data_IF_180855854747
#
_entry.id   IF_180855854747
#
_cell.length_a   1.000
_cell.length_b   1.000
_cell.length_c   1.000
_cell.angle_alpha   90.00
_cell.angle_beta   90.00
_cell.angle_gamma   90.00
#
_symmetry.space_group_name_H-M   'P 1'
#
loop_
_entity.id
_entity.type
_entity.pdbx_description
1 polymer ?
#
# COMPACT_ATOMS: atom_id res chain seq x y z
N UNK A 1 39.39 -6.00 38.10
CA UNK A 1 38.65 -7.12 37.66
C UNK A 1 37.57 -7.36 38.22
N UNK A 2 36.37 -7.73 37.88
CA UNK A 2 35.86 -7.79 36.65
C UNK A 2 34.03 -7.22 37.09
N UNK A 3 33.45 -6.91 35.58
CA UNK A 3 33.10 -6.54 34.69
C UNK A 3 32.02 -5.43 34.67
N UNK A 4 31.78 -4.63 34.06
CA UNK A 4 30.92 -3.99 33.64
C UNK A 4 29.24 -4.70 32.16
N UNK A 5 28.62 -4.60 33.39
CA UNK A 5 27.38 -5.19 32.30
C UNK A 5 27.76 -4.47 30.51
N UNK A 6 27.30 -5.19 29.61
CA UNK A 6 27.30 -4.58 28.52
C UNK A 6 25.61 -3.60 28.35
N UNK A 7 25.71 -2.13 28.60
CA UNK A 7 24.47 -1.77 28.42
C UNK A 7 23.64 -1.90 27.03
N UNK A 8 22.54 -2.68 26.62
CA UNK A 8 21.51 -3.22 25.49
C UNK A 8 21.58 -2.03 24.89
N UNK A 9 22.25 -1.63 23.58
CA UNK A 9 21.89 -0.44 22.67
C UNK A 9 20.91 -1.63 21.59
N UNK A 10 20.37 -2.28 21.61
CA UNK A 10 19.50 -3.39 20.75
C UNK A 10 18.50 -3.03 21.10
N UNK A 11 18.15 -2.95 22.47
CA UNK A 11 17.02 -2.81 23.17
C UNK A 11 16.30 -1.26 22.68
N UNK A 12 17.05 -0.44 22.77
CA UNK A 12 16.21 0.92 22.31
C UNK A 12 16.40 1.24 20.45
N UNK A 13 16.80 0.42 20.04
CA UNK A 13 16.59 0.88 18.55
C UNK A 13 14.91 0.05 18.38
N UNK A 14 14.70 -0.78 18.76
CA UNK A 14 13.54 -1.75 18.39
C UNK A 14 12.42 -1.38 19.13
N UNK A 15 12.53 -0.53 20.08
CA UNK A 15 10.92 0.19 21.13
C UNK A 15 10.73 1.76 20.49
N UNK A 16 11.45 1.91 19.53
CA UNK A 16 11.11 3.64 18.99
C UNK A 16 10.29 3.27 17.61
N UNK A 17 10.47 2.16 16.72
CA UNK A 17 9.90 1.99 15.84
C UNK A 17 9.04 0.81 15.43
N UNK A 18 8.83 -0.39 16.82
CA UNK A 18 8.06 -1.28 16.88
C UNK A 18 6.33 -0.10 17.52
N UNK A 19 6.47 0.55 17.48
CA UNK A 19 4.99 1.82 17.45
C UNK A 19 5.30 2.49 16.30
N UNK A 20 4.67 1.76 15.47
CA UNK A 20 4.73 2.24 14.07
C UNK A 20 3.22 3.99 13.96
N UNK A 21 3.51 4.70 13.06
CA UNK A 21 2.96 5.84 13.72
C UNK A 21 1.54 4.95 13.75
N UNK A 22 1.13 5.97 14.93
CA UNK A 22 -0.54 5.77 15.00
C UNK A 22 -1.24 6.10 14.05
N UNK A 23 -2.56 5.25 13.52
CA UNK A 23 -3.91 5.66 12.94
C UNK A 23 -4.63 6.46 13.71
N UNK A 24 -4.64 7.61 13.55
CA UNK A 24 -5.56 8.23 14.28
C UNK A 24 -7.19 8.04 14.21
N UNK A 25 -7.73 7.75 15.57
CA UNK A 25 -9.76 7.76 15.34
C UNK A 25 -9.94 8.92 14.41
N UNK A 26 -10.85 8.06 13.51
CA UNK A 26 -11.58 8.83 12.73
C UNK A 26 -10.57 9.15 11.08
N UNK A 27 -9.89 8.73 10.48
CA UNK A 27 -8.95 8.56 9.98
C UNK A 27 -9.93 7.47 8.87
N UNK A 28 -10.42 7.49 7.51
CA UNK A 28 -10.87 6.12 6.84
C UNK A 28 -9.41 5.86 5.96
N UNK A 29 -9.26 4.44 6.39
CA UNK A 29 -8.13 3.63 5.83
C UNK A 29 -8.93 2.68 4.76
N UNK A 30 -9.93 2.53 4.47
CA UNK A 30 -10.18 1.78 3.34
C UNK A 30 -11.63 2.62 2.63
N UNK A 31 -12.16 2.63 1.63
CA UNK A 31 -12.59 3.10 1.02
C UNK A 31 -13.75 1.62 0.50
N UNK A 32 -14.78 1.64 1.17
CA UNK A 32 -16.01 1.09 0.25
C UNK A 32 -16.45 2.11 0.35
N UNK A 33 -16.81 3.35 -0.58
CA UNK A 33 -18.01 4.01 -1.29
C UNK A 33 -18.52 4.83 0.19
N UNK A 34 -18.62 5.74 0.50
CA UNK A 34 -18.86 7.11 1.43
C UNK A 34 -20.48 6.38 1.64
N UNK A 35 -21.00 5.95 2.64
CA UNK A 35 -22.46 5.50 2.91
C UNK A 35 -23.60 7.03 2.70
N UNK A 36 -24.26 7.31 1.59
CA UNK A 36 -25.19 7.96 1.55
C UNK A 36 -26.15 7.22 0.20
N UNK A 37 -27.45 6.83 0.31
CA UNK A 37 -28.67 7.24 -0.62
C UNK A 37 -29.52 5.82 -0.86
N UNK A 38 -30.58 5.47 0.06
CA UNK A 38 -32.03 5.04 -0.14
C UNK A 38 -32.17 3.89 -1.36
N UNK A 39 -32.56 2.51 -1.12
CA UNK A 39 -33.46 1.85 -1.17
C UNK A 39 -34.71 2.36 -1.99
N UNK A 40 -34.48 1.90 -4.03
CA UNK A 40 -35.75 2.04 -4.80
C UNK A 40 -35.11 0.91 -5.96
N UNK A 41 -35.83 0.68 -6.76
CA UNK A 41 -36.15 -0.49 -7.43
C UNK A 41 -35.31 -0.20 -8.55
N UNK A 42 -34.65 -1.55 -9.19
CA UNK A 42 -33.53 -1.86 -10.29
C UNK A 42 -34.56 -1.85 -11.33
N UNK A 43 -34.14 -0.65 -12.65
CA UNK A 43 -33.43 -1.17 -13.94
C UNK A 43 -32.10 -0.24 -14.55
N UNK A 44 -31.16 -0.78 -14.27
CA UNK A 44 -29.93 0.28 -14.52
C UNK A 44 -28.69 -0.08 -13.22
N UNK A 45 -27.51 -0.44 -13.65
CA UNK A 45 -26.28 -0.88 -12.65
C UNK A 45 -26.32 -1.75 -11.48
N UNK A 46 -26.04 -2.42 -11.07
CA UNK A 46 -25.90 -3.01 -9.88
C UNK A 46 -24.65 -2.57 -8.84
N UNK A 47 -25.43 -1.49 -8.15
CA UNK A 47 -24.51 -0.97 -7.02
C UNK A 47 -23.99 -2.11 -6.11
N UNK A 48 -22.63 -2.64 -5.67
CA UNK A 48 -22.83 -3.36 -4.97
C UNK A 48 -23.13 -3.70 -3.40
N UNK A 49 -23.62 -3.16 -2.65
CA UNK A 49 -24.76 -3.27 -1.82
C UNK A 49 -25.75 -4.87 -2.25
N UNK A 50 -26.26 -4.31 -3.14
CA UNK A 50 -27.43 -5.51 -3.47
C UNK A 50 -26.96 -7.23 -3.95
N UNK A 51 -25.54 -7.31 -4.61
CA UNK A 51 -25.76 -8.72 -4.52
C UNK A 51 -25.16 -9.75 -3.94
N UNK A 52 -24.62 -9.09 -2.54
CA UNK A 52 -24.29 -9.69 -1.29
C UNK A 52 -25.54 -10.48 -0.64
N UNK A 53 -26.41 -9.91 -0.86
CA UNK A 53 -27.75 -10.71 -0.51
C UNK A 53 -27.94 -11.87 -0.98
N UNK A 54 -28.04 -11.39 -2.59
CA UNK A 54 -28.24 -12.15 -3.41
C UNK A 54 -27.31 -13.36 -3.75
N UNK A 55 -26.09 -13.40 -3.40
CA UNK A 55 -25.17 -14.23 -3.80
C UNK A 55 -25.42 -15.11 -2.61
N UNK A 56 -25.81 -14.93 -1.09
CA UNK A 56 -26.02 -14.98 0.28
C UNK A 56 -27.34 -16.49 -0.14
N UNK A 57 -28.35 -15.77 -0.41
CA UNK A 57 -29.43 -16.52 -1.03
C UNK A 57 -29.50 -17.45 -2.22
N UNK A 58 -28.61 -17.19 -2.71
CA UNK A 58 -28.47 -18.23 -3.55
C UNK A 58 -27.66 -19.80 -3.45
N UNK A 59 -26.46 -19.50 -2.65
CA UNK A 59 -25.90 -20.24 -1.98
C UNK A 59 -26.53 -20.65 -0.85
N UNK A 60 -27.56 -20.22 -0.02
CA UNK A 60 -28.59 -21.17 1.24
C UNK A 60 -29.36 -22.14 0.54
N UNK A 61 -30.20 -21.11 -0.94
CA UNK A 61 -30.93 -21.92 -1.75
C UNK A 61 -30.61 -22.92 -2.55
N UNK A 62 -29.29 -23.09 -2.44
CA UNK A 62 -28.53 -24.27 -3.00
C UNK A 62 -28.41 -25.81 -1.80
N UNK A 63 -28.38 -25.14 -0.86
CA UNK A 63 -28.65 -25.96 0.90
C UNK A 63 -27.14 -25.97 1.22
N UNK A 64 -26.47 -24.24 0.42
CA UNK A 64 -25.47 -24.27 1.15
C UNK A 64 -25.34 -23.81 2.55
N UNK A 65 -23.87 -23.60 3.68
CA UNK A 65 -24.86 -23.27 5.18
C UNK A 65 -23.64 -22.54 5.37
N UNK A 66 -23.98 -20.96 5.63
CA UNK A 66 -23.30 -19.72 5.96
C UNK A 66 -22.71 -20.31 7.56
N UNK A 67 -21.22 -19.84 7.65
CA UNK A 67 -20.85 -19.33 8.79
C UNK A 67 -20.10 -18.52 8.65
N UNK A 68 -20.55 -17.80 9.87
CA UNK A 68 -19.74 -16.54 10.14
C UNK A 68 -18.38 -16.59 9.92
N UNK A 69 -17.88 -15.40 9.09
CA UNK A 69 -16.49 -15.28 8.98
C UNK A 69 -15.72 -13.78 9.08
N UNK A 70 -14.57 -13.59 9.08
CA UNK A 70 -13.99 -12.39 8.99
C UNK A 70 -14.14 -11.64 8.11
N UNK A 71 -13.79 -12.24 6.60
CA UNK A 71 -14.14 -11.75 5.33
C UNK A 71 -14.81 -12.66 4.80
N UNK A 72 -15.47 -12.44 3.89
CA UNK A 72 -16.25 -13.14 2.51
C UNK A 72 -16.33 -12.52 1.18
N UNK A 73 -15.62 -13.62 0.55
CA UNK A 73 -15.09 -13.11 -1.08
C UNK A 73 -16.75 -13.93 -1.60
N UNK A 74 -16.90 -13.15 -2.57
CA UNK A 74 -18.15 -13.26 -3.58
C UNK A 74 -17.50 -13.44 -5.16
N UNK A 75 -17.11 -14.66 -5.94
CA UNK A 75 -16.48 -14.76 -6.72
C UNK A 75 -17.82 -15.20 -8.03
N UNK A 76 -17.89 -14.26 -8.91
CA UNK A 76 -19.45 -14.71 -9.78
C UNK A 76 -18.16 -15.18 -10.76
N UNK A 77 -19.25 -15.67 -11.68
CA UNK A 77 -18.48 -16.58 -12.93
C UNK A 77 -18.04 -15.93 -14.04
N UNK A 78 -17.61 -16.05 -14.81
CA UNK A 78 -16.56 -15.57 -16.16
C UNK A 78 -17.97 -14.71 -17.05
N UNK A 79 -19.38 -15.39 -16.78
CA UNK A 79 -20.72 -15.21 -17.38
C UNK A 79 -21.24 -14.15 -16.97
N UNK A 80 -21.38 -13.49 -15.53
CA UNK A 80 -22.21 -12.67 -15.20
C UNK A 80 -21.22 -11.40 -15.39
N UNK A 81 -21.48 -10.75 -16.85
CA UNK A 81 -20.88 -9.93 -17.50
C UNK A 81 -21.75 -8.92 -16.99
N UNK A 82 -22.89 -8.91 -16.04
CA UNK A 82 -23.44 -7.05 -15.17
C UNK A 82 -23.19 -7.23 -14.15
N UNK A 83 -22.05 -7.67 -13.65
CA UNK A 83 -20.94 -7.20 -12.66
C UNK A 83 -20.08 -6.69 -13.64
N UNK A 84 -19.95 -5.62 -13.23
CA UNK A 84 -19.18 -4.74 -14.03
C UNK A 84 -17.38 -4.85 -13.35
N UNK A 85 -17.71 -4.55 -12.43
CA UNK A 85 -16.37 -3.93 -11.27
C UNK A 85 -16.35 -4.28 -10.35
N UNK A 86 -15.31 -4.88 -9.62
CA UNK A 86 -14.38 -5.48 -7.63
C UNK A 86 -14.53 -4.41 -7.31
N UNK A 87 -15.00 -4.06 -6.31
CA UNK A 87 -14.92 -3.58 -4.83
C UNK A 87 -14.98 -4.31 -3.42
N UNK A 88 -14.34 -3.59 -2.70
CA UNK A 88 -14.45 -3.91 -1.25
C UNK A 88 -15.69 -3.58 -0.25
N UNK A 89 -16.27 -4.18 0.45
CA UNK A 89 -17.29 -3.54 1.53
C UNK A 89 -16.53 -3.87 2.84
N UNK A 90 -16.71 -3.23 3.47
CA UNK A 90 -15.88 -2.71 4.72
C UNK A 90 -17.05 -3.24 5.67
N UNK A 91 -18.50 -2.92 5.36
CA UNK A 91 -19.38 -3.20 6.71
C UNK A 91 -19.39 -4.24 7.34
N UNK A 92 -20.75 -4.49 8.42
CA UNK A 92 -20.97 -5.51 8.40
C UNK A 92 -21.82 -6.36 7.22
N UNK A 93 -21.74 -7.22 7.05
CA UNK A 93 -22.58 -7.84 5.93
C UNK A 93 -23.28 -8.97 6.48
N UNK A 94 -24.51 -8.92 6.32
CA UNK A 94 -25.97 -9.95 7.11
C UNK A 94 -26.49 -10.20 5.62
N UNK A 95 -27.06 -11.51 5.65
CA UNK A 95 -28.16 -12.15 4.95
C UNK A 95 -29.63 -11.17 5.01
N UNK A 96 -30.83 -11.17 4.13
CA UNK A 96 -31.76 -10.86 3.87
C UNK A 96 -32.46 -10.90 5.60
N UNK A 97 -32.29 -11.79 6.11
CA UNK A 97 -33.15 -12.15 7.52
C UNK A 97 -32.63 -11.37 8.18
N UNK A 98 -31.52 -10.64 7.67
CA UNK A 98 -30.48 -9.76 9.31
C UNK A 98 -29.28 -10.41 10.09
N UNK A 99 -28.99 -11.92 9.51
CA UNK A 99 -28.66 -12.57 10.47
C UNK A 99 -26.92 -12.53 9.83
N UNK A 100 -26.01 -12.16 10.97
CA UNK A 100 -24.70 -11.63 10.35
C UNK A 100 -23.66 -12.72 9.68
N UNK A 101 -22.76 -12.83 8.75
CA UNK A 101 -22.35 -13.41 7.86
C UNK A 101 -20.79 -12.65 7.96
N UNK A 102 -20.38 -11.83 7.76
CA UNK A 102 -19.08 -10.96 7.67
C UNK A 102 -19.10 -9.67 8.24
N UNK A 103 -17.81 -9.23 8.44
CA UNK A 103 -17.37 -8.06 9.20
C UNK A 103 -16.80 -7.27 7.48
N UNK A 104 -16.35 -8.05 6.59
CA UNK A 104 -16.23 -7.43 5.03
C UNK A 104 -16.69 -8.40 3.82
N UNK A 105 -16.74 -7.89 3.21
CA UNK A 105 -16.92 -8.64 1.81
C UNK A 105 -16.50 -7.67 0.82
N UNK A 106 -15.01 -8.82 0.11
CA UNK A 106 -14.62 -8.53 -1.02
C UNK A 106 -15.54 -9.48 -2.56
N UNK A 107 -15.84 -8.64 -3.24
CA UNK A 107 -16.55 -9.38 -4.65
C UNK A 107 -15.73 -8.56 -5.90
N UNK A 108 -16.07 -9.33 -6.75
CA UNK A 108 -15.69 -9.42 -8.30
C UNK A 108 -16.47 -8.91 -9.08
N UNK A 109 -15.84 -8.53 -9.96
CA UNK A 109 -16.87 -7.79 -11.84
C UNK A 109 -16.06 -8.68 -12.62
N UNK A 110 -16.63 -8.23 -13.78
CA UNK A 110 -15.56 -8.77 -15.35
C UNK A 110 -14.50 -8.34 -15.39
N UNK A 111 -13.38 -7.06 -14.63
CA UNK A 111 -12.92 -6.68 -14.25
C UNK A 111 -11.88 -7.87 -14.28
N UNK A 112 -11.89 -8.50 -13.25
CA UNK A 112 -11.28 -10.00 -12.42
C UNK A 112 -10.53 -10.73 -13.61
N UNK A 113 -11.62 -10.66 -14.85
CA UNK A 113 -11.22 -11.64 -15.74
C UNK A 113 -11.04 -10.92 -17.07
N UNK A 114 -11.07 -9.72 -17.21
CA UNK A 114 -11.26 -9.13 -18.60
C UNK A 114 -10.01 -7.94 -18.54
N UNK A 115 -9.40 -7.34 -17.36
CA UNK A 115 -8.82 -5.67 -17.05
C UNK A 115 -7.78 -6.34 -16.53
N UNK A 116 -8.01 -6.44 -15.38
CA UNK A 116 -6.95 -6.32 -14.34
C UNK A 116 -6.53 -7.40 -13.57
N UNK A 117 -7.57 -8.82 -13.98
CA UNK A 117 -7.35 -10.03 -13.69
C UNK A 117 -6.57 -10.45 -12.06
N UNK A 118 -5.45 -11.10 -11.87
CA UNK A 118 -5.17 -11.07 -10.00
C UNK A 118 -4.75 -10.19 -9.11
N UNK A 119 -4.75 -8.46 -9.85
CA UNK A 119 -3.95 -8.03 -9.51
C UNK A 119 -5.58 -7.10 -8.75
N UNK A 120 -6.40 -7.08 -8.88
CA UNK A 120 -7.92 -7.10 -8.31
C UNK A 120 -8.09 -7.25 -7.14
N UNK A 121 -8.09 -8.72 -7.39
CA UNK A 121 -8.01 -9.66 -5.86
C UNK A 121 -7.17 -9.10 -4.72
N UNK A 122 -5.75 -8.92 -5.11
CA UNK A 122 -5.17 -8.70 -4.45
C UNK A 122 -5.28 -7.32 -3.85
N UNK A 123 -5.84 -6.17 -4.56
CA UNK A 123 -6.24 -4.71 -4.27
C UNK A 123 -7.08 -4.78 -3.33
N UNK A 124 -8.29 -5.85 -3.77
CA UNK A 124 -9.88 -6.13 -3.01
C UNK A 124 -9.19 -6.30 -1.32
N UNK A 125 -8.58 -7.53 -1.65
CA UNK A 125 -8.24 -7.92 -0.39
C UNK A 125 -7.35 -7.40 0.64
N UNK A 126 -6.62 -6.03 -0.23
CA UNK A 126 -5.73 -5.41 0.64
C UNK A 126 -6.08 -4.80 1.83
N UNK A 127 -7.58 -3.71 1.56
CA UNK A 127 -8.69 -3.48 2.44
C UNK A 127 -9.07 -3.89 3.06
N UNK A 128 -9.25 -5.54 3.37
CA UNK A 128 -9.39 -6.25 4.04
C UNK A 128 -8.48 -6.23 5.19
N UNK A 129 -7.29 -6.03 5.06
CA UNK A 129 -6.05 -5.57 5.81
C UNK A 129 -5.96 -4.17 6.12
N UNK A 130 -6.58 -3.27 6.10
CA UNK A 130 -7.06 -1.93 6.39
C UNK A 130 -5.84 -0.86 5.23
N UNK A 131 -5.07 -1.68 4.17
CA UNK A 131 -4.55 -0.50 3.37
C UNK A 131 -5.58 0.62 2.74
N UNK A 132 -5.22 1.77 2.65
CA UNK A 132 -6.11 2.44 1.62
C UNK A 132 -6.09 2.41 0.54
N UNK A 133 -6.81 3.18 0.15
CA UNK A 133 -6.86 3.11 -1.75
C UNK A 133 -5.91 4.81 -2.04
N UNK A 134 -5.07 4.40 -2.69
CA UNK A 134 -3.97 5.48 -2.67
C UNK A 134 -3.95 6.07 -4.44
N UNK A 135 -5.09 5.95 -4.78
CA UNK A 135 -5.33 6.78 -5.54
C UNK A 135 -7.06 8.24 -5.92
N UNK A 136 -6.98 9.21 -6.29
CA UNK A 136 -7.94 10.68 -5.70
C UNK A 136 -9.32 9.98 -6.46
N UNK A 137 -9.90 9.78 -5.10
CA UNK A 137 -11.64 9.75 -5.62
C UNK A 137 -12.46 10.70 -6.48
N UNK A 138 -11.50 11.95 -6.51
CA UNK A 138 -11.69 12.77 -7.41
C UNK A 138 -12.38 13.91 -8.67
N UNK A 139 -11.76 11.77 -9.79
CA UNK A 139 -11.75 12.09 -11.05
C UNK A 139 -10.51 12.66 -11.51
N UNK A 140 -9.55 13.08 -10.57
CA UNK A 140 -7.62 13.43 -10.81
C UNK A 140 -7.04 11.79 -11.45
N UNK A 141 -5.88 11.88 -11.86
CA UNK A 141 -5.25 10.93 -12.38
C UNK A 141 -5.09 10.12 -11.48
N UNK A 142 -4.93 8.85 -11.74
CA UNK A 142 -5.07 7.41 -10.51
C UNK A 142 -3.43 7.48 -10.07
N UNK A 143 -2.80 7.93 -10.94
CA UNK A 143 -1.41 7.80 -10.30
C UNK A 143 -0.87 8.84 -9.62
N UNK A 144 -2.00 9.86 -8.84
CA UNK A 144 -1.63 11.19 -8.81
C UNK A 144 -0.33 11.41 -7.65
N UNK A 145 -1.07 10.45 -6.36
CA UNK A 145 0.19 10.19 -5.30
C UNK A 145 1.55 9.48 -5.83
N UNK A 146 1.37 7.90 -6.42
CA UNK A 146 2.20 6.69 -6.07
C UNK A 146 2.91 6.91 -7.49
N UNK A 147 2.38 6.81 -8.18
CA UNK A 147 2.32 6.71 -9.96
C UNK A 147 1.52 4.90 -9.66
N UNK A 148 2.37 4.05 -10.55
CA UNK A 148 2.53 2.84 -10.29
C UNK A 148 3.74 2.01 -9.72
N UNK A 149 3.38 2.06 -8.50
CA UNK A 149 4.58 1.89 -7.67
C UNK A 149 3.97 1.44 -6.09
N UNK A 150 2.50 1.16 -5.95
CA UNK A 150 1.64 0.59 -5.38
C UNK A 150 0.77 -0.03 -5.97
N UNK A 151 0.61 -1.18 -5.63
CA UNK A 151 -0.90 -2.09 -5.92
C UNK A 151 -1.97 -0.91 -5.82
N UNK A 152 -2.16 -0.56 -4.49
CA UNK A 152 -3.45 0.14 -3.47
C UNK A 152 -3.80 1.54 -4.32
N UNK A 153 -2.38 2.13 -5.35
CA UNK A 153 -2.68 3.25 -6.15
C UNK A 153 -3.41 2.58 -7.56
N UNK A 154 -2.71 2.87 -8.78
CA UNK A 154 -2.41 2.57 -10.00
C UNK A 154 -2.38 1.23 -9.89
N UNK A 155 -3.21 0.57 -9.99
CA UNK A 155 -3.57 -1.19 -10.18
C UNK A 155 -2.96 -1.78 -11.81
N UNK A 156 -2.73 -1.05 -12.11
CA UNK A 156 -2.05 -1.13 -13.64
C UNK A 156 -0.83 -0.97 -13.98
N UNK A 157 -0.14 0.06 -12.90
CA UNK A 157 1.38 0.26 -12.71
C UNK A 157 2.19 -0.97 -12.89
N UNK A 158 3.45 0.02 -13.31
CA UNK A 158 4.84 -1.11 -14.03
C UNK A 158 4.98 -1.74 -12.89
N UNK A 159 4.88 -0.97 -11.66
CA UNK A 159 5.66 -2.01 -10.27
C UNK A 159 4.48 -2.31 -9.48
N UNK A 160 3.35 -3.21 -9.88
CA UNK A 160 2.78 -3.70 -9.05
C UNK A 160 2.67 -4.25 -7.59
N UNK A 161 3.90 -4.34 -6.74
CA UNK A 161 4.17 -4.37 -5.73
C UNK A 161 3.70 -3.55 -3.96
N UNK A 162 3.11 -3.72 -3.53
CA UNK A 162 3.07 -2.84 -2.17
C UNK A 162 4.57 -2.59 -1.58
N UNK A 163 4.24 -0.71 -1.23
CA UNK A 163 4.96 0.24 -0.68
C UNK A 163 5.28 -0.71 0.70
N UNK A 164 6.78 -0.93 0.80
CA UNK A 164 7.70 -1.31 1.93
C UNK A 164 7.23 -1.08 3.27
N UNK A 165 6.11 0.30 3.61
CA UNK A 165 5.42 0.73 4.55
C UNK A 165 4.17 -0.20 4.33
N UNK A 166 3.46 0.01 3.62
CA UNK A 166 1.97 -1.06 3.46
C UNK A 166 2.68 -2.54 4.04
N UNK A 167 3.25 -2.95 3.28
CA UNK A 167 4.21 -4.79 3.86
C UNK A 167 4.65 -4.58 5.41
N UNK A 168 5.35 -3.37 5.72
CA UNK A 168 6.04 -3.55 7.06
C UNK A 168 4.62 -3.50 8.10
N UNK A 169 3.74 -2.69 7.10
CA UNK A 169 2.41 -2.67 8.73
C UNK A 169 1.20 -3.93 8.68
N UNK A 170 1.50 -4.71 7.63
CA UNK A 170 1.36 -6.06 7.52
C UNK A 170 1.91 -7.29 8.23
N UNK A 171 2.71 -6.81 8.70
CA UNK A 171 3.77 -7.65 9.10
C UNK A 171 5.10 -8.82 8.11
N UNK A 172 4.25 -8.41 6.54
CA UNK A 172 5.52 -9.29 6.03
C UNK A 172 6.68 -8.73 5.87
N UNK A 173 6.93 -7.34 6.72
CA UNK A 173 8.40 -6.98 6.50
C UNK A 173 8.21 -7.09 8.33
N UNK A 174 9.67 -7.60 8.81
CA UNK A 174 9.45 -7.88 10.06
C UNK A 174 10.73 -6.36 10.81
N UNK A 175 10.32 -5.71 11.72
CA UNK A 175 11.03 -5.12 12.25
C UNK A 175 12.25 -4.75 12.20
N UNK A 176 13.02 -6.13 11.92
CA UNK A 176 14.71 -6.15 11.71
C UNK A 176 15.02 -6.05 10.23
N UNK A 177 13.86 -5.97 9.58
CA UNK A 177 13.70 -5.15 7.75
C UNK A 177 13.55 -4.27 7.57
N UNK A 178 13.81 -3.02 8.45
CA UNK A 178 13.16 -1.64 8.59
C UNK A 178 14.32 -0.84 9.47
N UNK A 179 15.23 -0.32 8.75
CA UNK A 179 16.33 0.98 9.74
C UNK A 179 15.10 2.00 10.03
N UNK A 180 15.63 2.63 11.06
CA UNK A 180 15.02 3.71 11.64
C UNK A 180 15.52 4.77 11.90
N UNK A 181 15.63 6.18 11.59
CA UNK A 181 16.61 7.37 11.48
C UNK A 181 15.45 8.49 12.32
N UNK A 182 15.64 8.48 13.77
CA UNK A 182 14.59 9.02 15.27
C UNK A 182 14.83 10.38 15.38
N UNK A 183 16.26 10.86 14.85
CA UNK A 183 17.01 12.22 15.34
C UNK A 183 17.93 13.03 14.24
N UNK A 184 18.50 13.97 14.48
CA UNK A 184 19.41 14.72 13.98
C UNK A 184 20.93 14.19 13.62
N UNK A 185 21.29 13.99 12.35
CA UNK A 185 22.79 13.36 12.46
C UNK A 185 22.90 12.91 10.74
N UNK A 186 24.04 11.86 10.55
CA UNK A 186 23.98 11.19 9.25
C UNK A 186 24.16 9.60 9.40
N UNK A 187 23.36 8.82 8.45
CA UNK A 187 23.82 7.47 8.97
C UNK A 187 23.40 7.02 7.32
N UNK A 188 24.27 5.85 7.31
CA UNK A 188 24.34 4.97 5.85
C UNK A 188 23.53 3.38 6.47
N UNK A 189 22.90 3.19 5.30
CA UNK A 189 21.77 2.12 5.20
C UNK A 189 21.83 1.38 3.60
N UNK A 190 21.97 -0.53 3.74
CA UNK A 190 22.16 -1.08 2.46
C UNK A 190 20.45 -1.62 2.22
N UNK A 191 20.24 -1.24 1.24
CA UNK A 191 18.66 -1.56 0.90
C UNK A 191 18.91 -2.37 0.15
N UNK A 192 17.83 -3.84 0.09
CA UNK A 192 17.83 -4.87 -0.59
C UNK A 192 16.08 -4.09 -1.03
N UNK A 193 16.07 -5.29 -2.77
CA UNK A 193 14.69 -4.82 -3.26
C UNK A 193 13.44 -5.05 -2.66
N UNK A 194 12.41 -4.36 -2.16
CA UNK A 194 11.30 -4.96 -1.58
C UNK A 194 10.64 -5.76 -1.95
N UNK A 195 10.46 -6.52 -3.36
CA UNK A 195 9.99 -7.26 -4.41
C UNK A 195 10.51 -8.93 -3.96
N UNK A 196 11.71 -8.89 -3.42
CA UNK A 196 12.53 -10.07 -3.14
C UNK A 196 11.94 -10.20 -1.59
N UNK A 197 11.75 -11.32 -1.11
CA UNK A 197 12.64 -12.34 0.11
C UNK A 197 13.33 -12.01 0.37
N UNK A 198 14.07 -12.21 1.94
CA UNK A 198 15.18 -12.41 2.40
C UNK A 198 15.19 -11.73 3.95
N UNK A 199 16.21 -11.59 4.55
CA UNK A 199 16.43 -10.82 5.96
C UNK A 199 17.71 -9.81 5.75
N UNK A 200 17.17 -8.61 4.75
CA UNK A 200 17.97 -8.04 4.53
C UNK A 200 17.13 -6.39 4.60
N UNK A 201 17.33 -5.64 4.78
CA UNK A 201 16.68 -4.18 5.21
C UNK A 201 16.37 -3.93 3.66
N UNK A 202 14.64 -3.71 3.64
CA UNK A 202 14.01 -3.04 3.10
C UNK A 202 13.55 -1.74 2.63
N UNK A 203 13.62 -1.17 3.79
CA UNK A 203 13.32 0.27 3.96
C UNK A 203 13.95 0.44 4.83
N UNK A 204 14.58 2.09 4.84
CA UNK A 204 14.97 3.38 5.99
C UNK A 204 13.48 4.32 6.17
N UNK A 205 12.96 4.39 7.62
CA UNK A 205 12.08 4.74 7.43
C UNK A 205 12.72 5.79 8.70
N UNK A 206 13.03 7.40 8.23
CA UNK A 206 12.82 8.47 8.73
C UNK A 206 11.56 9.24 9.10
N UNK A 207 11.61 9.22 10.77
CA UNK A 207 10.77 9.69 11.62
C UNK A 207 10.82 11.72 11.32
N UNK A 208 9.69 11.98 10.94
CA UNK A 208 9.19 13.75 10.80
C UNK A 208 8.86 14.34 11.81
N UNK A 209 7.59 13.51 12.42
CA UNK A 209 6.83 13.93 13.82
C UNK A 209 5.85 12.49 14.17
N UNK A 210 5.27 13.16 14.51
CA UNK A 210 3.74 12.12 15.56
C UNK A 210 3.07 11.31 14.43
N UNK A 211 2.58 11.93 13.40
CA UNK A 211 1.72 11.41 12.17
C UNK A 211 2.29 11.25 10.61
N UNK A 212 3.82 12.19 10.38
CA UNK A 212 4.42 12.07 9.16
C UNK A 212 5.98 11.47 9.78
N UNK A 213 6.50 10.52 8.37
CA UNK A 213 7.38 9.77 8.15
C UNK A 213 7.88 10.09 6.76
N UNK A 214 8.93 9.51 6.37
CA UNK A 214 9.60 9.96 5.15
C UNK A 214 10.27 8.45 5.24
N UNK A 215 9.90 7.39 4.10
CA UNK A 215 10.43 6.41 3.59
C UNK A 215 11.33 6.07 2.08
N UNK A 216 12.68 5.60 2.30
CA UNK A 216 13.59 4.98 1.16
C UNK A 216 13.52 3.62 1.30
N UNK A 217 12.88 3.01 -0.06
CA UNK A 217 12.98 1.64 -0.53
C UNK A 217 13.65 1.51 -1.94
N UNK A 218 14.50 0.39 -1.76
CA UNK A 218 14.49 0.17 -2.91
C UNK A 218 13.72 -0.86 -3.88
N UNK A 219 13.94 -0.41 -5.35
CA UNK A 219 12.78 -1.24 -6.17
C UNK A 219 14.01 -1.63 -7.67
N UNK A 220 13.47 -2.63 -8.36
CA UNK A 220 14.20 -3.78 -9.23
C UNK A 220 13.40 -3.95 -10.20
N UNK A 221 13.86 -4.73 -11.00
CA UNK A 221 13.06 -5.51 -11.65
C UNK A 221 12.45 -6.69 -11.93
N UNK A 222 12.84 -7.01 -10.13
CA UNK A 222 12.55 -8.84 -9.62
C UNK A 222 10.95 -8.96 -9.51
N UNK A 223 10.51 -10.40 -8.97
CA UNK A 223 9.37 -10.52 -8.47
C UNK A 223 8.24 -10.30 -9.07
N UNK A 224 7.69 -9.39 -8.23
CA UNK A 224 5.91 -8.68 -9.17
C UNK A 224 6.17 -7.29 -9.45
N UNK A 225 7.85 -7.07 -9.39
CA UNK A 225 7.72 -5.62 -10.30
C UNK A 225 8.79 -6.13 -11.85
N UNK A 226 8.69 -7.30 -12.43
CA UNK A 226 9.34 -7.89 -13.63
C UNK A 226 9.14 -6.35 -14.57
N UNK A 227 7.70 -5.97 -14.19
CA UNK A 227 7.51 -4.74 -15.80
C UNK A 227 7.64 -3.21 -15.35
N UNK A 228 8.71 -3.05 -14.35
CA UNK A 228 9.12 -2.08 -13.61
C UNK A 228 10.29 -1.38 -14.97
N UNK A 229 9.49 0.05 -15.27
CA UNK A 229 10.04 0.62 -16.37
C UNK A 229 11.65 1.39 -15.48
N UNK A 230 11.54 1.77 -14.59
CA UNK A 230 12.68 2.24 -13.73
C UNK A 230 13.00 1.51 -12.52
N UNK A 231 14.35 1.61 -11.88
CA UNK A 231 14.72 0.84 -10.66
C UNK A 231 15.41 2.34 -9.88
N UNK A 232 15.80 1.79 -8.61
CA UNK A 232 16.54 2.86 -7.45
C UNK A 232 15.76 2.91 -6.41
N UNK A 233 16.57 3.81 -5.45
CA UNK A 233 15.68 3.90 -4.30
C UNK A 233 14.85 5.07 -4.69
N UNK A 234 13.13 4.29 -4.41
CA UNK A 234 12.02 5.28 -3.77
C UNK A 234 11.73 6.20 -3.03
N UNK A 235 11.48 7.21 -3.00
CA UNK A 235 11.18 7.58 -1.92
C UNK A 235 9.65 8.46 -1.68
N UNK A 236 9.15 8.72 -0.55
CA UNK A 236 8.00 8.38 -0.37
C UNK A 236 7.41 9.18 1.33
N UNK A 237 6.49 9.63 1.13
CA UNK A 237 6.16 10.40 2.44
C UNK A 237 4.91 10.16 3.02
N UNK A 238 4.60 9.43 4.46
CA UNK A 238 3.91 8.79 5.23
C UNK A 238 2.97 9.84 5.94
N UNK A 239 1.73 9.95 5.62
CA UNK A 239 0.87 11.16 6.67
C UNK A 239 -0.29 10.21 7.08
N UNK A 240 0.02 9.65 8.29
CA UNK A 240 -1.07 9.08 9.16
C UNK A 240 -2.73 9.51 9.52
N UNK A 241 -2.50 10.73 9.07
CA UNK A 241 -3.55 11.14 9.72
C UNK A 241 -4.53 12.16 8.33
N UNK A 242 -4.58 11.35 7.14
CA UNK A 242 -4.66 12.03 6.07
C UNK A 242 -5.53 10.32 5.53
N UNK A 243 -6.63 10.97 4.95
CA UNK A 243 -7.63 9.75 4.31
C UNK A 243 -7.65 8.98 3.23
N UNK A 244 -8.08 7.52 3.07
CA UNK A 244 -8.05 6.88 1.81
C UNK A 244 -8.66 8.00 0.73
N UNK A 245 -7.89 7.64 -0.49
CA UNK A 245 -8.20 9.04 -1.61
C UNK A 245 -7.74 9.96 -1.29
N UNK A 246 -7.46 10.50 0.03
CA UNK A 246 -6.63 11.63 -0.36
C UNK A 246 -5.08 11.64 -0.13
N UNK A 247 -4.33 11.00 -0.05
CA UNK A 247 -2.95 10.42 -0.93
C UNK A 247 -2.38 10.52 0.59
N UNK A 248 -2.44 8.84 1.58
CA UNK A 248 -1.39 9.68 2.93
C UNK A 248 -0.57 8.93 2.28
N UNK A 249 -0.10 8.41 1.39
CA UNK A 249 1.48 8.04 1.01
C UNK A 249 1.31 8.83 -0.36
N UNK A 250 2.43 9.61 -0.49
CA UNK A 250 2.94 10.22 -1.59
C UNK A 250 4.29 10.04 -2.11
N UNK A 251 4.83 9.93 -3.71
CA UNK A 251 5.84 9.01 -4.03
C UNK A 251 6.44 11.17 -3.92
N UNK A 252 7.67 11.23 -3.84
CA UNK A 252 8.61 12.04 -4.22
C UNK A 252 8.97 12.40 -5.26
N UNK A 253 9.02 13.31 -6.32
CA UNK A 253 9.46 13.13 -7.54
C UNK A 253 10.89 13.26 -7.80
N UNK A 254 11.52 13.01 -7.77
CA UNK A 254 13.28 12.86 -7.89
C UNK A 254 13.35 14.25 -9.41
N UNK A 255 12.61 13.66 -10.47
CA UNK A 255 12.77 14.22 -11.95
C UNK A 255 11.73 14.88 -12.32
N UNK A 256 10.94 15.52 -12.04
CA UNK A 256 10.09 16.52 -12.24
C UNK A 256 10.00 17.09 -13.60
N UNK A 257 9.13 16.77 -14.79
CA UNK A 257 9.11 17.07 -15.91
C UNK A 257 9.79 16.22 -16.89
N UNK A 258 10.07 14.81 -16.47
CA UNK A 258 10.49 13.58 -17.26
C UNK A 258 9.48 13.37 -18.29
N UNK A 259 8.35 13.32 -17.73
CA UNK A 259 7.22 12.01 -18.59
C UNK A 259 7.11 11.45 -17.85
N UNK A 260 7.94 10.39 -16.92
CA UNK A 260 7.83 9.55 -16.28
C UNK A 260 8.70 8.32 -17.46
N UNK A 261 7.59 7.28 -16.57
CA UNK A 261 7.19 5.70 -18.08
C UNK A 261 6.13 5.43 -17.35
N UNK A 262 5.76 4.10 -18.87
CA UNK A 262 4.55 3.50 -18.39
C UNK A 262 3.28 4.76 -18.11
N UNK A 263 3.48 5.00 -18.41
CA UNK A 263 2.26 6.23 -19.03
C UNK A 263 2.19 7.21 -17.69
N UNK A 264 2.94 7.43 -16.49
CA UNK A 264 2.66 8.25 -15.67
C UNK A 264 4.41 8.84 -15.07
N UNK A 265 4.00 10.45 -14.74
CA UNK A 265 5.16 10.86 -14.28
C UNK A 265 6.10 9.94 -13.18
N UNK A 266 5.20 9.61 -11.86
CA UNK A 266 5.95 9.23 -10.95
C UNK A 266 6.82 7.59 -10.67
N UNK A 267 6.35 7.19 -12.09
CA UNK A 267 7.08 6.09 -12.42
C UNK A 267 8.69 6.31 -12.84
N UNK A 268 8.93 7.14 -12.86
CA UNK A 268 10.71 7.22 -12.58
C UNK A 268 11.51 8.12 -11.32
N UNK A 269 10.73 8.18 -10.48
CA UNK A 269 10.73 8.76 -9.41
C UNK A 269 11.70 8.49 -8.88
N UNK A 270 13.01 7.39 -8.88
CA UNK A 270 13.68 6.39 -8.30
C UNK A 270 14.81 7.63 -8.52
N UNK A 271 15.97 7.89 -7.21
CA UNK A 271 17.16 7.61 -6.84
C UNK A 271 18.13 7.17 -7.87
N UNK A 272 18.67 7.09 -8.64
CA UNK A 272 20.09 6.27 -8.68
C UNK A 272 21.44 7.19 -8.69
N UNK A 273 22.53 6.21 -9.20
CA UNK A 273 23.92 6.66 -9.34
C UNK A 273 24.32 7.14 -10.40
N UNK A 274 23.42 7.22 -11.61
CA UNK A 274 23.71 7.27 -13.05
C UNK A 274 22.94 8.29 -13.31
N UNK A 275 22.25 9.01 -12.47
CA UNK A 275 20.81 10.04 -13.00
C UNK A 275 20.97 10.72 -11.17
N UNK A 276 19.74 11.54 -11.27
CA UNK A 276 19.69 11.56 -9.68
C UNK A 276 20.02 11.15 -8.86
N UNK A 277 21.13 11.57 -7.84
CA UNK A 277 21.64 10.77 -6.57
C UNK A 277 21.32 11.15 -5.21
N UNK A 278 20.92 12.53 -5.48
CA UNK A 278 20.32 13.31 -4.17
C UNK A 278 19.00 13.96 -4.17
N UNK A 279 18.41 13.75 -3.00
CA UNK A 279 17.25 14.61 -2.67
C UNK A 279 17.18 14.86 -1.66
N UNK A 280 16.55 16.59 -1.27
CA UNK A 280 16.88 16.67 -0.19
C UNK A 280 14.73 17.27 -0.15
N UNK A 281 14.53 16.72 0.77
CA UNK A 281 12.71 16.41 1.67
C UNK A 281 12.62 18.10 1.30
N UNK A 282 11.55 18.45 0.76
CA UNK A 282 10.74 20.36 1.07
C UNK A 282 10.62 19.98 2.45
N UNK A 283 11.33 21.20 3.16
CA UNK A 283 10.53 21.38 4.57
C UNK A 283 11.20 20.49 6.02
N UNK A 284 11.25 19.52 5.68
CA UNK A 284 11.92 18.50 6.61
C UNK A 284 13.19 17.87 7.20
N UNK A 285 14.43 19.00 6.16
CA UNK A 285 15.84 19.33 6.99
C UNK A 285 16.18 17.60 7.06
N UNK A 286 15.36 16.70 5.82
CA UNK A 286 15.77 15.77 5.53
C UNK A 286 16.62 15.37 4.07
N UNK A 287 18.02 14.83 3.70
CA UNK A 287 18.51 14.48 2.40
C UNK A 287 18.57 13.32 2.22
N UNK A 288 18.72 12.67 1.47
CA UNK A 288 18.96 11.01 0.99
C UNK A 288 19.99 11.37 -0.28
N UNK A 289 20.99 10.29 0.14
CA UNK A 289 21.94 10.06 -1.07
C UNK A 289 22.11 8.88 -1.40
N UNK A 290 21.96 8.60 -2.70
CA UNK A 290 22.03 7.20 -3.37
C UNK A 290 24.24 7.35 -3.20
N UNK A 291 25.20 6.24 -2.77
CA UNK A 291 25.98 6.20 -2.29
C UNK A 291 26.89 5.30 -3.49
N UNK A 292 26.32 4.15 -3.34
CA UNK A 292 26.60 2.92 -3.97
C UNK A 292 25.55 1.90 -4.20
N UNK A 293 25.81 1.37 -5.27
CA UNK A 293 24.98 0.05 -5.43
C UNK A 293 26.10 -1.08 -6.15
N UNK A 294 25.18 -2.53 -5.18
CA UNK A 294 25.64 -3.26 -5.68
C UNK A 294 24.83 -4.76 -6.33
N UNK A 295 24.48 -5.05 -7.25
CA UNK A 295 23.52 -5.59 -8.07
C UNK A 295 22.35 -4.85 -8.04
N UNK A 296 21.36 -5.33 -7.47
CA UNK A 296 19.70 -4.46 -7.22
C UNK A 296 19.91 -3.61 -5.97
N UNK A 297 21.07 -4.36 -4.90
CA UNK A 297 20.86 -3.54 -3.41
C UNK A 297 21.59 -2.24 -4.10
N UNK A 298 21.36 -1.23 -3.30
CA UNK A 298 21.07 0.27 -3.11
C UNK A 298 21.85 0.58 -1.32
N UNK A 299 23.10 1.38 -1.48
CA UNK A 299 23.39 2.31 -0.29
C UNK A 299 22.89 3.53 -0.15
N UNK A 300 22.65 4.11 0.78
CA UNK A 300 21.98 5.36 0.74
C UNK A 300 22.43 5.98 2.08
N UNK A 301 22.81 7.42 1.85
CA UNK A 301 22.88 7.85 3.09
C UNK A 301 21.87 9.10 3.79
N UNK A 302 21.56 8.64 4.81
CA UNK A 302 20.34 9.68 5.28
C UNK A 302 21.10 10.78 6.20
N UNK A 303 20.83 12.50 6.08
CA UNK A 303 21.28 13.52 6.42
C UNK A 303 20.24 13.83 6.68
N UNK A 304 19.69 13.95 8.75
CA UNK A 304 18.87 14.74 9.43
C UNK A 304 19.46 16.21 9.81
N UNK A 305 18.90 16.98 9.91
CA UNK A 305 19.09 18.55 10.57
C UNK A 305 18.92 18.74 11.99
#
# INVERSE_FOLDING_TARGET
MASGSPTNENFQHADICARKLPAIDGVSLGAGFEFALDCAPSTGTLKAFMFFVDALDAYTGAGGIITPTDVLYIVPTANATAITFSPTFMGDVSTRAGVHVAKKAVTFGIDAYDSWLYLVLNHETGHTMCLPDLYPFGGQSTGLFVGGGDLMGYINGPSPDYLAWNKWRLDWLSDEQVDCVVGAGSSAHTLSPVEVGGDSVKAVVVKHNGTAALVAEARSRLGVNAGACATGVLLYTVITDTNSGDGPIRVLDVNPGSGGCGGDELNDATLTLDGKSVYSVPGWGVTVTVTAQNGDDFTIRVDVL
#
